data_IF_614196468870
#
_entry.id   IF_614196468870
#
_cell.length_a   1.000
_cell.length_b   1.000
_cell.length_c   1.000
_cell.angle_alpha   90.00
_cell.angle_beta   90.00
_cell.angle_gamma   90.00
#
_symmetry.space_group_name_H-M   'P 1'
#
loop_
_entity.id
_entity.type
_entity.pdbx_description
1 polymer ?
#
# COMPACT_ATOMS: atom_id res chain seq x y z
N UNK A 1 14.67 14.62 -5.44
CA UNK A 1 13.80 13.54 -6.49
C UNK A 1 12.64 13.31 -5.69
N UNK A 2 11.62 14.16 -6.46
CA UNK A 2 9.98 13.28 -6.04
C UNK A 2 9.61 12.07 -6.12
N UNK A 3 9.62 11.32 -4.82
CA UNK A 3 9.44 9.93 -5.38
C UNK A 3 8.00 9.68 -5.75
N UNK A 4 7.46 9.76 -7.17
CA UNK A 4 6.12 9.12 -7.18
C UNK A 4 5.51 7.93 -6.91
N UNK A 5 4.29 8.31 -6.41
CA UNK A 5 3.78 6.85 -5.79
C UNK A 5 2.78 6.45 -6.34
N UNK A 6 2.84 5.04 -6.65
CA UNK A 6 1.52 4.16 -7.76
C UNK A 6 1.18 3.16 -6.65
N UNK A 7 -0.40 3.60 -6.21
CA UNK A 7 -1.27 2.87 -5.84
C UNK A 7 -1.34 2.16 -6.71
N UNK A 8 -1.79 0.77 -6.16
CA UNK A 8 -2.41 -0.06 -6.97
C UNK A 8 -3.62 -0.48 -5.66
N UNK A 9 -4.90 -0.96 -6.46
CA UNK A 9 -6.12 -1.15 -5.69
C UNK A 9 -6.47 -2.28 -6.77
N UNK A 10 -6.78 -3.72 -5.98
CA UNK A 10 -7.18 -4.98 -6.86
C UNK A 10 -8.65 -5.40 -6.75
N UNK A 11 -9.28 -3.85 -7.21
CA UNK A 11 -10.95 -3.57 -7.32
C UNK A 11 -11.17 -2.37 -8.17
N UNK A 12 -11.81 -2.65 -8.90
CA UNK A 12 -12.63 -1.59 -10.20
C UNK A 12 -13.27 -0.50 -9.50
N UNK A 13 -12.41 0.61 -9.56
CA UNK A 13 -12.63 1.98 -9.21
C UNK A 13 -14.18 2.15 -8.94
N UNK A 14 -15.04 1.72 -8.91
CA UNK A 14 -16.38 1.81 -8.39
C UNK A 14 -16.62 0.91 -7.31
N UNK A 15 -15.30 -0.13 -7.05
CA UNK A 15 -15.60 -1.04 -6.30
C UNK A 15 -14.27 -0.42 -4.77
N UNK A 16 -13.72 0.60 -5.27
CA UNK A 16 -12.23 0.97 -4.26
C UNK A 16 -12.57 1.77 -3.55
N UNK A 17 -13.89 2.28 -2.94
CA UNK A 17 -13.93 2.98 -2.06
C UNK A 17 -13.33 4.31 -1.64
N UNK A 18 -13.00 4.30 -0.44
CA UNK A 18 -12.07 5.43 0.38
C UNK A 18 -10.88 5.21 -0.12
N UNK A 19 -10.40 4.35 -0.44
CA UNK A 19 -8.61 3.59 -1.19
C UNK A 19 -8.50 4.47 -2.34
N UNK A 20 -9.91 4.67 -3.42
CA UNK A 20 -8.96 5.41 -4.30
C UNK A 20 -9.52 6.89 -4.86
N UNK A 21 -10.54 7.39 -3.85
CA UNK A 21 -11.16 8.39 -3.18
C UNK A 21 -10.35 9.52 -2.55
N UNK A 22 -9.72 9.13 -1.74
CA UNK A 22 -8.78 9.99 -0.39
C UNK A 22 -7.18 9.82 -1.03
N UNK A 23 -7.16 9.37 -2.20
CA UNK A 23 -5.53 9.43 -2.75
C UNK A 23 -5.92 10.23 -4.26
N UNK A 24 -7.02 10.71 -5.08
CA UNK A 24 -7.24 10.87 -6.09
C UNK A 24 -7.29 12.71 -6.25
N UNK A 25 -7.70 13.13 -5.12
CA UNK A 25 -8.27 14.33 -5.59
C UNK A 25 -7.67 15.44 -4.70
N UNK A 26 -6.66 15.30 -3.74
CA UNK A 26 -6.05 16.24 -2.99
C UNK A 26 -4.55 16.68 -3.61
N UNK A 27 -3.74 15.08 -4.18
CA UNK A 27 -2.72 15.21 -4.40
C UNK A 27 -2.26 16.24 -5.32
N UNK A 28 -3.12 17.01 -6.31
CA UNK A 28 -3.04 18.03 -7.27
C UNK A 28 -3.21 19.41 -7.00
N UNK A 29 -4.31 19.41 -5.50
CA UNK A 29 -4.77 20.58 -5.14
C UNK A 29 -3.91 21.21 -4.19
N UNK A 30 -3.27 20.76 -3.28
CA UNK A 30 -2.46 21.19 -1.79
C UNK A 30 -0.93 21.90 -2.31
N UNK A 31 -0.88 23.23 -2.75
CA UNK A 31 0.04 23.39 -3.47
C UNK A 31 0.83 24.72 -2.39
N UNK A 32 0.27 24.21 -1.14
CA UNK A 32 0.89 25.50 -0.09
C UNK A 32 1.82 24.32 1.30
N UNK A 33 1.58 23.13 1.52
CA UNK A 33 1.78 22.81 2.94
C UNK A 33 2.54 21.58 2.69
N UNK A 34 2.69 20.58 1.56
CA UNK A 34 3.24 19.87 1.52
C UNK A 34 5.09 20.08 1.06
N UNK A 35 6.44 19.97 2.21
CA UNK A 35 7.60 20.09 2.37
C UNK A 35 8.30 19.33 0.92
N UNK A 36 7.85 18.78 0.10
CA UNK A 36 7.83 17.59 -1.20
C UNK A 36 6.47 17.57 -2.20
N UNK A 37 6.43 18.17 -3.12
CA UNK A 37 5.68 17.85 -4.09
C UNK A 37 5.62 16.47 -4.32
N UNK A 38 4.35 15.53 -3.85
CA UNK A 38 4.59 14.24 -4.57
C UNK A 38 3.16 13.80 -5.42
N UNK A 39 3.46 13.04 -6.79
CA UNK A 39 3.02 12.85 -7.69
C UNK A 39 2.24 11.32 -7.10
N UNK A 40 0.85 11.34 -7.28
CA UNK A 40 0.06 10.02 -6.56
C UNK A 40 -0.68 9.19 -7.91
N UNK A 41 -0.46 7.93 -8.20
CA UNK A 41 -1.19 7.61 -9.33
C UNK A 41 -2.08 6.33 -8.48
N UNK A 42 -3.08 6.31 -8.83
CA UNK A 42 -3.89 5.06 -8.70
C UNK A 42 -3.85 4.42 -9.66
N UNK A 43 -4.00 2.56 -9.73
CA UNK A 43 -4.35 1.68 -10.82
C UNK A 43 -5.43 0.91 -9.57
N UNK A 44 -6.60 1.18 -10.11
CA UNK A 44 -7.59 0.65 -10.26
C UNK A 44 -7.45 -1.38 -11.56
N UNK A 45 -8.49 -2.01 -10.70
CA UNK A 45 -8.31 -3.35 -11.53
C UNK A 45 -8.68 -3.25 -13.30
N UNK A 46 -9.82 -2.11 -13.32
CA UNK A 46 -10.67 -1.16 -14.83
C UNK A 46 -9.45 0.01 -15.12
N UNK A 47 -8.72 -0.24 -14.99
CA UNK A 47 -7.53 1.12 -15.17
C UNK A 47 -7.08 0.58 -16.53
N UNK A 48 -7.59 1.59 -17.94
CA UNK A 48 -6.82 0.95 -19.18
C UNK A 48 -5.53 0.57 -19.20
N UNK A 49 -5.24 -0.28 -20.32
CA UNK A 49 -3.80 -0.92 -20.53
C UNK A 49 -2.98 -1.54 -19.34
N UNK A 50 -1.71 -1.18 -19.56
CA UNK A 50 -0.56 -1.56 -19.00
C UNK A 50 0.30 -0.26 -18.12
N UNK A 51 -0.68 0.29 -16.79
CA UNK A 51 -0.01 1.72 -16.19
C UNK A 51 1.43 1.09 -15.63
N UNK A 52 1.48 -0.01 -14.87
CA UNK A 52 2.24 -0.39 -13.87
C UNK A 52 3.84 -0.64 -15.06
N UNK A 53 3.76 -1.10 -16.31
CA UNK A 53 4.98 -0.95 -16.89
C UNK A 53 5.49 0.51 -17.09
N UNK A 54 4.94 1.56 -16.82
CA UNK A 54 5.08 2.70 -16.91
C UNK A 54 5.75 3.18 -15.40
N UNK A 55 6.09 2.51 -14.47
CA UNK A 55 6.52 2.65 -13.13
C UNK A 55 8.18 2.09 -13.73
N UNK A 56 8.89 3.29 -13.18
CA UNK A 56 10.51 3.22 -12.89
C UNK A 56 10.90 2.45 -12.66
N UNK A 57 12.19 2.20 -12.48
CA UNK A 57 12.95 0.98 -11.83
C UNK A 57 14.28 2.01 -11.07
N UNK A 58 14.63 1.89 -9.79
CA UNK A 58 15.30 2.05 -8.72
C UNK A 58 15.40 2.55 -7.39
N UNK A 59 15.83 2.62 -7.03
CA UNK A 59 16.30 3.23 -5.62
C UNK A 59 15.28 4.45 -4.99
N UNK A 60 14.04 4.25 -4.53
CA UNK A 60 13.09 5.18 -4.07
C UNK A 60 11.67 5.16 -5.08
N UNK A 61 11.54 4.05 -6.15
CA UNK A 61 10.01 3.93 -6.48
C UNK A 61 9.34 2.54 -5.93
N UNK A 62 7.96 3.29 -5.38
CA UNK A 62 7.25 2.12 -4.62
C UNK A 62 5.87 2.42 -5.63
N UNK A 63 5.33 1.07 -5.33
CA UNK A 63 4.10 0.30 -5.53
C UNK A 63 3.44 0.27 -4.34
N UNK A 64 2.19 1.21 -3.89
CA UNK A 64 1.60 0.62 -3.15
C UNK A 64 0.52 -0.10 -2.75
N UNK A 65 0.62 -1.49 -2.68
CA UNK A 65 -0.73 -2.16 -2.72
C UNK A 65 -1.82 -2.20 -1.43
N UNK A 66 -3.11 -1.36 -1.76
CA UNK A 66 -4.16 -0.60 -0.85
C UNK A 66 -4.85 -1.87 -0.18
N UNK A 67 -5.55 -2.02 0.36
CA UNK A 67 -6.83 -2.68 1.23
C UNK A 67 -6.60 -3.14 2.77
N UNK A 68 -7.83 -3.58 3.39
CA UNK A 68 -7.93 -3.76 4.33
C UNK A 68 -7.18 -5.11 4.94
N UNK A 69 -6.50 -5.40 6.03
CA UNK A 69 -6.32 -6.48 6.27
C UNK A 69 -6.04 -7.04 8.00
N UNK A 70 -5.63 -8.09 8.77
CA UNK A 70 -5.50 -8.32 9.90
C UNK A 70 -4.37 -9.80 9.89
N UNK A 71 -3.56 -9.56 11.25
CA UNK A 71 -2.68 -9.92 11.53
C UNK A 71 -2.88 -11.83 10.76
N UNK A 72 -1.51 -12.19 9.90
CA UNK A 72 -1.48 -13.26 9.59
C UNK A 72 -2.43 -13.76 8.13
N UNK A 73 -3.04 -12.79 8.31
CA UNK A 73 -4.56 -13.09 7.11
C UNK A 73 -3.48 -13.40 5.52
N UNK A 74 -4.03 -14.13 4.69
CA UNK A 74 -3.56 -14.25 3.44
C UNK A 74 -4.38 -13.36 2.32
N UNK A 75 -5.34 -12.65 2.70
CA UNK A 75 -6.21 -11.88 1.64
C UNK A 75 -6.41 -10.78 2.22
N UNK A 76 -6.76 -10.16 0.88
CA UNK A 76 -6.69 -8.12 1.07
C UNK A 76 -8.19 -7.93 1.00
N UNK A 77 -8.96 -7.17 2.21
CA UNK A 77 -10.18 -6.80 2.33
C UNK A 77 -10.37 -5.71 1.46
N UNK A 78 -11.75 -5.74 0.46
CA UNK A 78 -12.30 -4.38 0.39
C UNK A 78 -12.88 -3.69 1.24
N UNK A 79 -12.91 -1.82 0.47
CA UNK A 79 -13.41 -1.45 1.42
C UNK A 79 -14.74 -1.48 2.19
N UNK A 80 -15.24 -0.79 3.14
CA UNK A 80 -16.84 -1.24 3.64
C UNK A 80 -17.46 -0.33 3.18
N UNK A 81 -18.77 -1.72 2.36
CA UNK A 81 -20.07 -0.87 1.82
C UNK A 81 -19.72 -1.10 0.70
N UNK A 82 -18.71 -1.21 -0.17
CA UNK A 82 -18.00 -1.66 -1.90
C UNK A 82 -18.80 -2.57 -2.25
N UNK A 83 -19.45 -3.70 -1.57
CA UNK A 83 -19.60 -5.38 -1.76
C UNK A 83 -18.55 -5.83 -2.85
N UNK A 84 -17.28 -5.67 -2.52
CA UNK A 84 -16.33 -6.23 -3.45
C UNK A 84 -16.11 -7.66 -3.01
N UNK A 85 -15.15 -8.71 -3.32
CA UNK A 85 -14.75 -9.38 -2.41
C UNK A 85 -13.59 -9.47 -2.41
N UNK A 86 -12.61 -10.11 -1.02
CA UNK A 86 -11.52 -10.11 -1.22
C UNK A 86 -10.68 -10.57 -1.94
N UNK A 87 -9.83 -10.61 -1.63
CA UNK A 87 -8.40 -10.92 -3.05
C UNK A 87 -7.33 -11.69 -2.31
N UNK A 88 -7.34 -12.95 -2.92
CA UNK A 88 -5.87 -13.51 -2.39
C UNK A 88 -4.72 -12.89 -2.81
N UNK A 89 -3.71 -13.13 -2.32
CA UNK A 89 -1.71 -12.76 -2.76
C UNK A 89 -1.90 -13.46 -4.31
N UNK A 90 -2.30 -14.68 -4.57
CA UNK A 90 -1.71 -14.93 -5.45
C UNK A 90 -2.55 -14.16 -7.29
N UNK A 91 -3.95 -14.00 -6.74
CA UNK A 91 -4.48 -12.76 -7.94
C UNK A 91 -4.26 -11.96 -7.74
N UNK A 92 -3.90 -11.02 -6.23
CA UNK A 92 -3.96 -9.71 -6.46
C UNK A 92 -1.80 -10.04 -7.58
N UNK A 93 -1.77 -10.69 -7.47
CA UNK A 93 0.36 -10.70 -8.28
C UNK A 93 -0.10 -11.24 -9.60
N UNK A 94 -1.46 -11.69 -10.17
CA UNK A 94 -1.57 -12.07 -11.46
C UNK A 94 -2.62 -10.36 -12.18
N UNK A 95 -3.07 -9.77 -11.13
CA UNK A 95 -3.74 -8.57 -11.42
C UNK A 95 -2.61 -7.46 -11.67
N UNK A 96 -1.44 -7.64 -10.73
CA UNK A 96 -0.37 -6.68 -11.09
C UNK A 96 0.13 -6.84 -12.44
N UNK A 97 0.83 -8.22 -12.73
CA UNK A 97 1.05 -8.47 -14.33
C UNK A 97 0.43 -7.80 -15.03
N UNK A 98 -1.10 -8.22 -15.39
CA UNK A 98 -1.94 -7.68 -16.31
C UNK A 98 -1.55 -6.35 -16.35
N UNK A 99 -2.01 -5.69 -15.68
CA UNK A 99 -1.32 -4.39 -15.78
C UNK A 99 0.04 -3.82 -16.29
N UNK A 100 0.84 -4.84 -15.86
CA UNK A 100 2.07 -4.82 -16.70
C UNK A 100 3.34 -4.52 -16.09
N UNK A 101 3.47 -4.98 -14.52
CA UNK A 101 4.19 -5.09 -13.83
C UNK A 101 5.46 -5.51 -14.50
N UNK A 102 6.80 -5.06 -14.79
CA UNK A 102 8.05 -6.21 -15.02
C UNK A 102 8.46 -6.35 -14.58
N UNK A 103 8.61 -8.13 -15.07
CA UNK A 103 10.23 -8.92 -14.17
C UNK A 103 11.39 -8.05 -13.54
N UNK A 104 11.58 -7.41 -14.23
CA UNK A 104 12.97 -6.83 -13.40
C UNK A 104 12.65 -5.58 -12.80
N UNK A 105 11.23 -5.12 -12.47
CA UNK A 105 11.42 -3.96 -11.12
C UNK A 105 12.31 -4.28 -10.74
N UNK A 106 13.09 -3.04 -10.09
CA UNK A 106 13.94 -2.65 -8.89
C UNK A 106 13.28 -1.70 -8.12
N UNK A 107 12.39 -1.96 -7.05
CA UNK A 107 11.73 -0.94 -6.04
C UNK A 107 11.06 -1.64 -5.16
N UNK A 108 10.27 -1.21 -4.29
CA UNK A 108 9.87 -1.24 -2.85
C UNK A 108 8.03 -1.35 -3.37
N UNK A 109 7.61 -2.86 -2.70
CA UNK A 109 6.15 -3.16 -3.14
C UNK A 109 5.64 -2.79 -1.40
N UNK A 110 5.30 -1.93 -1.36
CA UNK A 110 4.57 -1.26 0.09
C UNK A 110 3.33 -1.71 0.44
N UNK A 111 2.77 -2.67 1.59
CA UNK A 111 1.59 -3.03 1.68
C UNK A 111 1.21 -2.17 2.79
N UNK A 112 0.25 -1.29 1.90
CA UNK A 112 -0.70 -0.24 2.72
C UNK A 112 -1.62 -0.53 3.41
N UNK A 113 -1.73 -1.67 4.25
CA UNK A 113 -2.39 -2.88 4.37
C UNK A 113 -1.92 -2.94 6.27
N UNK A 114 -2.66 -2.66 7.35
CA UNK A 114 -3.01 -3.25 8.54
C UNK A 114 -2.40 -4.25 9.03
N UNK A 115 -1.55 -4.48 10.48
CA UNK A 115 -0.69 -5.61 10.30
C UNK A 115 -0.09 -6.44 9.52
N UNK A 116 0.43 -6.04 8.31
CA UNK A 116 1.10 -6.74 7.16
C UNK A 116 2.31 -7.35 7.13
N UNK A 117 3.06 -6.89 8.38
CA UNK A 117 4.61 -7.04 9.33
C UNK A 117 4.28 -8.04 10.18
N UNK A 118 3.03 -8.56 10.72
CA UNK A 118 2.51 -9.63 11.43
C UNK A 118 2.26 -10.80 11.38
N UNK A 119 2.41 -11.83 11.74
CA UNK A 119 2.05 -12.97 11.51
C UNK A 119 3.27 -14.15 11.34
N UNK A 120 2.60 -15.61 11.02
CA UNK A 120 3.70 -16.23 11.11
C UNK A 120 3.00 -17.36 9.79
N UNK A 121 3.08 -17.59 8.34
CA UNK A 121 3.83 -16.03 8.00
C UNK A 121 2.81 -14.73 7.81
N UNK A 122 3.51 -13.36 7.44
CA UNK A 122 2.96 -12.14 7.55
C UNK A 122 2.17 -12.27 5.96
N UNK A 123 1.85 -11.17 6.06
CA UNK A 123 0.72 -10.68 4.29
C UNK A 123 2.01 -10.14 3.68
N UNK A 124 2.67 -9.42 4.33
CA UNK A 124 4.19 -8.67 3.51
C UNK A 124 4.92 -10.18 3.10
N UNK A 125 5.29 -10.99 3.70
CA UNK A 125 6.08 -12.02 3.52
C UNK A 125 5.34 -13.13 2.60
N UNK A 126 4.62 -12.88 2.54
CA UNK A 126 3.83 -14.15 1.52
C UNK A 126 3.75 -13.57 0.43
N UNK A 127 3.51 -12.60 0.12
CA UNK A 127 2.98 -11.57 -1.16
C UNK A 127 4.53 -11.27 -1.89
N UNK A 128 5.86 -10.97 -0.83
CA UNK A 128 7.64 -11.07 -1.08
C UNK A 128 7.74 -12.90 -1.89
N UNK A 129 7.32 -13.75 -1.28
CA UNK A 129 7.23 -14.83 -1.61
C UNK A 129 6.99 -15.22 -3.19
N UNK A 130 5.59 -14.99 -3.25
CA UNK A 130 5.00 -15.11 -4.24
C UNK A 130 5.39 -14.10 -5.74
N UNK A 131 5.42 -12.86 -5.59
CA UNK A 131 6.42 -12.11 -6.62
C UNK A 131 7.53 -12.32 -6.52
N UNK A 132 8.46 -12.81 -5.87
CA UNK A 132 9.32 -13.99 -6.26
C UNK A 132 9.61 -15.15 -6.85
N UNK A 133 8.38 -16.18 -6.71
CA UNK A 133 8.24 -17.06 -7.65
C UNK A 133 7.86 -16.73 -8.69
N UNK A 134 6.78 -16.03 -8.86
CA UNK A 134 6.34 -14.65 -10.58
C UNK A 134 7.63 -14.36 -11.57
N UNK A 135 8.78 -14.11 -11.02
CA UNK A 135 10.09 -13.85 -11.01
C UNK A 135 10.62 -12.22 -10.65
N UNK A 136 9.98 -11.44 -9.70
CA UNK A 136 10.50 -10.37 -8.99
C UNK A 136 11.82 -10.34 -7.92
N UNK A 137 12.69 -11.27 -8.80
CA UNK A 137 13.52 -11.20 -8.32
C UNK A 137 14.58 -10.03 -6.96
N UNK A 138 14.28 -8.70 -7.94
CA UNK A 138 15.07 -7.55 -7.21
C UNK A 138 14.35 -6.62 -6.76
N UNK A 139 12.62 -7.14 -5.97
CA UNK A 139 12.14 -6.74 -5.24
C UNK A 139 12.45 -6.76 -3.90
N UNK A 140 12.07 -5.85 -2.97
CA UNK A 140 11.55 -6.33 -1.31
C UNK A 140 10.05 -5.94 -1.46
N UNK A 141 9.26 -6.48 -0.40
CA UNK A 141 7.92 -5.88 -0.19
C UNK A 141 8.18 -5.62 1.56
N UNK A 142 7.36 -3.84 1.68
CA UNK A 142 7.71 -3.78 3.04
C UNK A 142 6.32 -3.80 3.66
N UNK A 143 6.18 -4.16 5.14
CA UNK A 143 4.59 -4.47 5.69
C UNK A 143 4.94 -3.16 6.71
N UNK A 144 3.73 -3.24 7.37
CA UNK A 144 4.07 -2.81 9.02
C UNK A 144 3.19 -3.31 10.62
N UNK A 145 3.67 -2.76 11.37
CA UNK A 145 3.73 -3.77 12.64
C UNK A 145 2.53 -3.04 13.29
N UNK A 146 1.25 -2.76 12.53
CA UNK A 146 0.06 -2.33 13.53
C UNK A 146 -0.81 -1.65 12.44
N UNK A 147 -2.05 -1.01 12.99
CA UNK A 147 -3.09 -0.05 12.06
C UNK A 147 -2.28 0.74 11.44
N UNK A 148 -2.76 0.59 9.98
CA UNK A 148 -1.79 1.62 9.52
C UNK A 148 -3.23 3.01 8.60
N UNK A 149 -2.86 4.01 9.11
CA UNK A 149 -3.71 4.94 8.47
C UNK A 149 -2.80 5.48 7.29
N UNK A 150 -3.08 5.15 5.61
CA UNK A 150 -2.22 6.00 4.76
C UNK A 150 -3.61 6.57 3.74
N UNK A 151 -3.60 8.11 4.19
CA UNK A 151 -4.07 9.02 3.32
C UNK A 151 -3.28 10.26 3.16
N UNK A 152 -3.79 10.93 1.78
CA UNK A 152 -3.09 11.45 1.25
C UNK A 152 -3.92 13.06 1.16
N UNK A 153 -5.34 12.93 1.49
CA UNK A 153 -6.32 14.03 1.96
C UNK A 153 -6.30 15.21 2.93
N UNK A 154 -6.13 16.71 2.68
CA UNK A 154 -5.55 17.30 3.48
C UNK A 154 -6.81 17.31 4.59
N UNK A 155 -8.07 17.18 4.07
CA UNK A 155 -9.15 16.58 5.38
C UNK A 155 -9.17 15.07 6.37
N UNK A 156 -8.36 14.63 5.50
CA UNK A 156 -8.73 13.38 6.35
C UNK A 156 -7.16 13.35 6.93
N UNK A 157 -6.65 14.63 7.43
CA UNK A 157 -5.99 15.01 8.45
C UNK A 157 -6.68 15.01 10.07
N UNK A 158 -7.66 15.40 9.83
CA UNK A 158 -8.35 15.59 11.47
C UNK A 158 -8.62 13.85 11.43
N UNK A 159 -8.60 12.94 10.83
CA UNK A 159 -9.02 11.25 10.90
C UNK A 159 -7.51 11.02 11.37
N UNK A 160 -6.28 11.86 11.30
CA UNK A 160 -5.38 11.81 11.88
C UNK A 160 -4.69 12.11 13.41
N UNK A 161 -5.99 12.65 13.86
CA UNK A 161 -5.86 12.98 15.00
C UNK A 161 -5.16 14.14 15.93
N UNK A 162 -4.76 15.22 14.93
CA UNK A 162 -3.69 16.14 15.40
C UNK A 162 -2.08 15.29 15.57
N UNK A 163 -1.72 14.23 14.49
CA UNK A 163 -0.42 13.81 14.50
C UNK A 163 0.30 14.71 13.94
N UNK A 164 1.58 15.28 14.13
CA UNK A 164 2.07 15.86 13.08
C UNK A 164 2.82 15.14 12.03
N UNK A 165 2.22 14.30 11.59
CA UNK A 165 2.44 12.96 10.30
C UNK A 165 1.76 13.10 9.35
N UNK A 166 1.80 13.74 8.32
CA UNK A 166 -0.07 14.22 7.60
C UNK A 166 -0.05 13.05 6.42
N UNK A 167 0.45 11.84 6.06
CA UNK A 167 0.25 11.26 4.92
C UNK A 167 0.06 9.62 5.28
N UNK A 168 1.50 9.10 6.38
CA UNK A 168 1.20 7.53 6.74
C UNK A 168 1.87 7.33 8.34
N UNK A 169 0.89 6.85 9.01
CA UNK A 169 1.02 6.62 10.55
C UNK A 169 0.79 5.20 10.77
N UNK A 170 1.45 4.65 11.96
CA UNK A 170 0.83 3.10 12.23
C UNK A 170 0.62 3.41 13.89
N UNK A 171 -0.37 3.08 14.31
CA UNK A 171 -0.57 2.81 15.24
C UNK A 171 0.00 1.65 16.09
N UNK A 172 0.32 1.90 17.56
CA UNK A 172 0.71 0.96 18.70
C UNK A 172 -0.09 0.74 19.37
N UNK A 173 -0.78 -0.40 19.52
CA UNK A 173 -1.39 -0.97 19.83
C UNK A 173 -1.21 -1.98 21.81
N UNK A 174 -1.63 -1.66 22.66
CA UNK A 174 -0.97 -2.50 23.89
C UNK A 174 -2.29 -3.79 23.69
N UNK A 175 -1.54 -4.79 24.65
CA UNK A 175 -2.13 -6.20 24.68
C UNK A 175 -3.73 -5.87 24.73
N UNK A 176 -4.59 -5.04 25.24
CA UNK A 176 -6.27 -4.79 25.13
C UNK A 176 -6.66 -3.95 24.44
N UNK A 177 -5.92 -4.01 23.03
CA UNK A 177 -6.12 -2.98 21.51
C UNK A 177 -6.70 -1.51 21.86
N UNK A 178 -5.84 -0.94 22.96
CA UNK A 178 -5.89 0.49 22.94
C UNK A 178 -4.73 0.74 22.22
N UNK A 179 -4.80 2.20 21.88
CA UNK A 179 -3.91 2.80 21.19
C UNK A 179 -2.97 3.51 22.00
N UNK A 180 -1.90 3.60 22.32
CA UNK A 180 -0.82 3.96 22.95
C UNK A 180 0.15 4.75 22.17
N UNK A 181 0.51 4.79 21.35
CA UNK A 181 0.95 5.33 20.55
C UNK A 181 1.02 6.04 19.21
N UNK A 182 1.56 6.56 18.71
CA UNK A 182 1.19 7.10 16.68
C UNK A 182 2.90 7.19 16.32
N UNK A 183 3.40 6.42 15.22
CA UNK A 183 4.27 6.34 14.99
C UNK A 183 4.92 6.44 13.59
N UNK A 184 5.79 7.54 13.25
CA UNK A 184 5.58 7.86 11.80
C UNK A 184 6.22 5.95 11.06
N UNK A 185 5.58 6.17 9.70
CA UNK A 185 5.88 4.58 9.29
C UNK A 185 6.74 4.02 9.37
N UNK A 186 7.65 4.86 8.96
CA UNK A 186 9.48 4.53 8.61
C UNK A 186 9.63 4.04 10.06
N UNK A 187 9.23 3.95 10.97
CA UNK A 187 9.82 3.23 12.29
C UNK A 187 9.07 2.19 12.75
N UNK A 188 8.04 1.78 12.33
CA UNK A 188 7.16 0.63 12.58
C UNK A 188 6.99 -0.50 11.17
N UNK A 189 7.99 -0.43 9.94
CA UNK A 189 8.19 -1.33 9.22
C UNK A 189 9.28 -1.76 8.69
N UNK A 190 8.75 -3.48 8.24
CA UNK A 190 9.89 -3.93 8.49
C UNK A 190 9.95 -4.97 6.20
N UNK A 191 11.09 -4.60 5.86
CA UNK A 191 11.72 -5.53 4.86
C UNK A 191 11.39 -7.14 4.67
N UNK A 192 10.76 -7.33 3.99
CA UNK A 192 10.74 -8.94 3.26
C UNK A 192 10.98 -9.20 2.11
N UNK A 193 11.72 -10.40 1.98
CA UNK A 193 12.18 -10.66 0.62
C UNK A 193 12.02 -12.08 0.34
N UNK A 194 11.38 -12.50 -0.92
CA UNK A 194 10.73 -13.28 -1.28
C UNK A 194 11.69 -14.94 -1.34
N UNK A 195 13.27 -14.97 -1.41
CA UNK A 195 14.03 -15.94 -0.64
C UNK A 195 13.82 -15.96 0.55
N UNK A 196 14.02 -17.31 0.93
CA UNK A 196 13.54 -17.85 2.42
C UNK A 196 12.56 -17.11 2.91
#
# INVERSE_FOLDING_TARGET
MATSRTLFIPWDRAQSGTFASEHSDAAHSDKGSAHRKRKVTVICRDTPGKPLAKVGAGIGTRIHVVGHGAIGDPELGADHGTGAADVGIEELVDMMFEKGLKKYYLGTVACDVCYSAIGSPSYAKMLARELFKRGLKASCVLGYKGPLISTYHPASQQMLGGSKYTHRMVYEMDENDNRVAVHKSSKMQERFFGFN
#
